data_IF_237862098705
#
_entry.id   IF_237862098705
#
_cell.length_a   1.000
_cell.length_b   1.000
_cell.length_c   1.000
_cell.angle_alpha   90.00
_cell.angle_beta   90.00
_cell.angle_gamma   90.00
#
_symmetry.space_group_name_H-M   'P 1'
#
loop_
_entity.id
_entity.type
_entity.pdbx_description
1 polymer ?
#
# COMPACT_ATOMS: atom_id res chain seq x y z
N UNK A 1 -24.76 11.49 34.33
CA UNK A 1 -24.06 10.14 34.67
C UNK A 1 -25.57 8.92 34.22
N UNK A 2 -25.35 8.63 32.62
CA UNK A 2 -26.26 7.72 31.92
C UNK A 2 -25.00 6.79 32.02
N UNK A 3 -25.24 5.64 32.00
CA UNK A 3 -24.77 4.54 32.06
C UNK A 3 -24.29 4.04 31.14
N UNK A 4 -22.98 3.71 30.66
CA UNK A 4 -22.32 2.82 29.05
C UNK A 4 -22.70 1.36 29.28
N UNK A 5 -23.44 0.97 28.95
CA UNK A 5 -23.95 -0.42 28.53
C UNK A 5 -22.22 -0.96 27.44
N UNK A 6 -21.62 -1.71 28.07
CA UNK A 6 -20.26 -2.32 27.11
C UNK A 6 -21.10 -3.57 26.87
N UNK A 7 -21.36 -3.58 25.38
CA UNK A 7 -21.71 -4.49 24.94
C UNK A 7 -20.72 -5.05 24.50
N UNK A 8 -20.40 -6.40 24.87
CA UNK A 8 -19.15 -7.04 24.17
C UNK A 8 -20.25 -8.12 23.37
N UNK A 9 -20.16 -8.11 21.97
CA UNK A 9 -20.73 -8.74 20.99
C UNK A 9 -19.47 -10.14 20.76
N UNK A 10 -20.72 -11.02 21.07
CA UNK A 10 -19.84 -12.38 20.53
C UNK A 10 -19.87 -12.40 19.09
N UNK A 11 -18.90 -12.48 18.68
CA UNK A 11 -18.74 -12.59 17.27
C UNK A 11 -19.32 -13.97 16.79
N UNK A 12 -20.06 -13.23 15.67
CA UNK A 12 -20.86 -14.66 14.38
C UNK A 12 -19.89 -15.25 13.76
N UNK A 13 -20.67 -16.66 13.30
CA UNK A 13 -19.17 -16.77 11.92
C UNK A 13 -18.79 -16.25 11.32
N UNK A 14 -19.76 -15.32 10.68
CA UNK A 14 -19.64 -14.29 10.08
C UNK A 14 -18.27 -13.39 9.89
N UNK A 15 -17.96 -13.21 11.29
CA UNK A 15 -16.92 -12.34 11.28
C UNK A 15 -15.59 -13.28 11.38
N UNK A 16 -15.16 -14.32 10.93
CA UNK A 16 -14.28 -15.49 10.42
C UNK A 16 -13.58 -15.31 9.08
N UNK A 17 -12.21 -15.39 9.37
CA UNK A 17 -12.22 -15.47 7.53
C UNK A 17 -12.33 -17.28 7.36
N UNK A 18 -12.09 -17.51 5.80
CA UNK A 18 -12.74 -18.74 5.16
C UNK A 18 -11.37 -19.43 5.54
N UNK A 19 -10.19 -19.11 5.54
CA UNK A 19 -8.86 -19.85 5.98
C UNK A 19 -7.75 -18.86 6.22
N UNK A 20 -6.49 -19.80 6.12
CA UNK A 20 -5.80 -18.98 6.58
C UNK A 20 -3.98 -19.55 6.18
N UNK A 21 -3.31 -18.37 5.66
CA UNK A 21 -2.20 -18.59 4.31
C UNK A 21 -0.86 -18.68 5.33
N UNK A 22 0.02 -19.08 5.57
CA UNK A 22 1.23 -19.43 6.44
C UNK A 22 1.65 -18.57 5.20
N UNK A 23 2.89 -17.69 5.87
CA UNK A 23 3.83 -16.80 4.96
C UNK A 23 4.89 -17.04 6.07
N UNK A 24 5.87 -17.74 5.36
CA UNK A 24 7.13 -17.87 6.34
C UNK A 24 8.67 -17.02 5.60
N UNK A 25 9.25 -16.35 6.57
CA UNK A 25 10.42 -15.83 6.29
C UNK A 25 11.20 -16.05 6.60
N UNK A 26 12.37 -15.64 6.21
CA UNK A 26 13.81 -16.29 6.66
C UNK A 26 14.64 -15.17 7.45
N UNK A 27 15.00 -15.18 8.41
CA UNK A 27 15.54 -13.89 9.11
C UNK A 27 16.85 -14.08 8.83
N UNK A 28 17.67 -15.19 8.11
CA UNK A 28 18.80 -14.71 7.03
C UNK A 28 18.76 -14.19 5.62
N UNK A 29 18.06 -13.96 5.45
CA UNK A 29 17.56 -12.68 4.14
C UNK A 29 17.62 -11.68 4.43
N UNK A 30 17.47 -10.48 5.61
CA UNK A 30 17.57 -9.70 6.21
C UNK A 30 17.43 -9.39 7.68
N UNK A 31 17.64 -8.86 8.05
CA UNK A 31 17.92 -7.86 9.68
C UNK A 31 16.32 -7.80 10.14
N UNK A 32 15.92 -7.18 9.26
CA UNK A 32 14.40 -6.45 9.39
C UNK A 32 13.34 -8.30 10.15
N UNK A 33 12.87 -8.00 10.85
CA UNK A 33 11.41 -8.95 11.41
C UNK A 33 10.01 -8.31 10.39
N UNK A 34 10.38 -8.55 8.99
CA UNK A 34 9.33 -8.13 7.74
C UNK A 34 8.07 -8.85 7.98
N UNK A 35 7.98 -9.90 8.86
CA UNK A 35 6.82 -11.10 8.99
C UNK A 35 5.95 -10.04 10.29
N UNK A 36 6.11 -8.95 10.74
CA UNK A 36 5.86 -8.08 11.66
C UNK A 36 5.23 -6.74 11.20
N UNK A 37 5.58 -6.59 10.11
CA UNK A 37 5.57 -4.49 9.71
C UNK A 37 4.83 -5.19 8.50
N UNK A 38 4.15 -5.50 7.52
CA UNK A 38 4.02 -6.14 6.41
C UNK A 38 2.99 -4.42 5.78
N UNK A 39 3.49 -4.19 4.83
CA UNK A 39 2.54 -3.27 3.85
C UNK A 39 1.71 -3.67 3.17
N UNK A 40 2.26 -4.60 1.95
CA UNK A 40 1.59 -4.67 1.06
C UNK A 40 2.23 -6.17 0.26
N UNK A 41 1.23 -6.53 -0.10
CA UNK A 41 1.82 -8.30 -1.07
C UNK A 41 0.53 -7.58 -2.66
N UNK A 42 1.56 -8.39 -3.44
CA UNK A 42 0.95 -8.72 -5.10
C UNK A 42 1.27 -9.75 -5.49
N UNK A 43 0.35 -10.56 -6.01
CA UNK A 43 0.87 -12.04 -6.49
C UNK A 43 1.14 -11.81 -7.87
N UNK A 44 1.85 -12.68 -8.58
CA UNK A 44 2.33 -12.65 -10.39
C UNK A 44 2.52 -14.68 -10.65
N UNK A 45 1.41 -15.17 -10.51
CA UNK A 45 1.54 -17.15 -11.19
C UNK A 45 0.99 -17.54 -9.24
N UNK A 46 2.26 -18.67 -9.48
CA UNK A 46 2.71 -18.92 -7.93
C UNK A 46 3.55 -17.83 -7.33
N UNK A 47 3.90 -16.64 -7.38
CA UNK A 47 4.88 -15.83 -6.65
C UNK A 47 4.08 -15.00 -6.11
N UNK A 48 3.78 -14.74 -4.55
CA UNK A 48 3.81 -13.37 -4.04
C UNK A 48 5.35 -12.62 -3.83
N UNK A 49 4.84 -11.42 -4.10
CA UNK A 49 5.80 -10.47 -3.37
C UNK A 49 5.16 -9.42 -2.53
N UNK A 50 5.94 -9.07 -1.19
CA UNK A 50 5.50 -7.77 -0.59
C UNK A 50 6.20 -6.99 0.15
N UNK A 51 6.04 -6.17 0.24
CA UNK A 51 7.35 -5.18 1.34
C UNK A 51 6.74 -4.81 3.26
N UNK A 52 7.33 -4.49 3.16
CA UNK A 52 7.49 -3.54 4.89
C UNK A 52 7.91 -2.29 4.80
N UNK A 53 7.50 -1.62 6.06
CA UNK A 53 7.73 0.22 6.00
C UNK A 53 9.45 0.40 6.38
N UNK A 54 10.27 -1.02 7.14
CA UNK A 54 11.56 -0.95 7.26
C UNK A 54 12.32 -1.09 6.34
N UNK A 55 12.15 -1.44 5.33
CA UNK A 55 13.37 -1.73 4.10
C UNK A 55 13.20 -1.11 2.57
N UNK A 56 14.27 -1.25 2.08
CA UNK A 56 14.31 -0.63 0.85
C UNK A 56 13.71 -2.01 -0.38
N UNK A 57 13.17 -2.77 0.38
CA UNK A 57 13.31 -4.15 -0.81
C UNK A 57 11.81 -4.48 -0.76
N UNK A 58 11.75 -5.90 -1.88
CA UNK A 58 10.57 -6.42 -2.01
C UNK A 58 10.89 -7.70 -1.71
N UNK A 59 10.37 -8.32 -0.93
CA UNK A 59 9.91 -9.58 -0.13
C UNK A 59 10.08 -10.39 -1.40
N UNK A 60 10.00 -12.10 -1.54
CA UNK A 60 9.51 -13.07 -2.37
C UNK A 60 9.15 -14.28 -1.80
N UNK A 61 7.75 -14.37 -1.83
CA UNK A 61 8.18 -16.10 -1.54
C UNK A 61 7.45 -16.78 -2.51
N UNK A 62 7.61 -18.38 -2.44
CA UNK A 62 6.78 -19.42 -3.23
C UNK A 62 6.36 -20.59 -2.59
N UNK A 63 5.53 -21.17 -3.37
CA UNK A 63 4.67 -22.09 -2.64
C UNK A 63 5.69 -22.91 -1.94
N UNK A 64 5.85 -23.71 -0.52
CA UNK A 64 6.40 -24.51 -0.53
C UNK A 64 5.52 -25.81 0.94
N UNK A 65 5.69 -26.71 1.43
CA UNK A 65 4.85 -27.57 2.23
C UNK A 65 4.22 -27.00 3.03
N UNK A 66 3.08 -26.27 3.48
CA UNK A 66 2.53 -25.77 4.23
C UNK A 66 2.09 -24.25 4.18
N UNK A 67 2.67 -24.15 3.00
CA UNK A 67 1.92 -22.38 3.17
C UNK A 67 3.24 -21.95 2.23
N UNK A 68 3.60 -20.79 2.03
CA UNK A 68 4.35 -20.07 1.24
C UNK A 68 5.54 -19.46 2.05
N UNK A 69 6.95 -19.69 1.26
CA UNK A 69 8.23 -19.95 2.19
C UNK A 69 9.48 -19.46 1.05
N UNK A 70 10.21 -19.96 1.28
CA UNK A 70 11.46 -19.99 -0.16
C UNK A 70 11.85 -18.06 0.01
N UNK A 71 11.87 -17.57 1.11
CA UNK A 71 12.05 -15.93 1.21
C UNK A 71 13.07 -15.83 0.51
N UNK A 72 13.11 -14.43 -0.12
CA UNK A 72 14.65 -13.95 -0.64
C UNK A 72 13.93 -12.47 -0.69
N UNK A 73 14.50 -11.75 0.19
CA UNK A 73 14.82 -10.23 -0.08
C UNK A 73 15.33 -9.52 -1.28
N UNK A 74 14.86 -8.91 -2.31
CA UNK A 74 15.33 -8.38 -3.16
C UNK A 74 15.48 -6.45 -2.53
N UNK A 75 16.78 -5.87 -2.80
CA UNK A 75 17.09 -4.82 -2.64
C UNK A 75 16.89 -4.17 -4.09
N UNK A 76 15.52 -2.83 -3.90
CA UNK A 76 15.49 -2.43 -4.87
C UNK A 76 16.53 -1.14 -5.51
N UNK A 77 17.40 -0.88 -4.73
CA UNK A 77 18.84 -0.32 -4.72
C UNK A 77 19.70 -1.51 -5.91
N UNK A 78 19.65 -2.44 -6.00
CA UNK A 78 20.31 -3.42 -7.00
C UNK A 78 19.79 -3.15 -8.42
N UNK A 79 18.16 -2.03 -8.46
CA UNK A 79 17.99 -2.23 -10.05
C UNK A 79 17.52 -0.95 -10.29
N UNK A 80 18.39 -0.06 -9.34
CA UNK A 80 17.71 1.16 -9.36
C UNK A 80 18.44 1.95 -8.62
N UNK A 81 19.07 3.25 -8.91
CA UNK A 81 19.43 4.75 -8.30
C UNK A 81 18.99 5.13 -7.00
N UNK A 82 18.47 4.93 -6.17
CA UNK A 82 17.75 5.39 -5.16
C UNK A 82 18.33 7.10 -4.97
N UNK A 83 17.37 8.03 -4.54
CA UNK A 83 17.66 9.23 -4.01
C UNK A 83 18.40 9.04 -2.65
N UNK A 84 18.32 8.36 -1.72
CA UNK A 84 18.59 8.64 -0.58
C UNK A 84 20.24 7.16 -0.34
N UNK A 85 20.26 6.80 -1.61
CA UNK A 85 20.78 5.29 -1.28
C UNK A 85 20.20 4.13 -1.03
N UNK A 86 20.77 2.90 -0.68
CA UNK A 86 20.30 1.50 -1.00
C UNK A 86 19.82 1.65 0.48
N UNK A 87 20.40 2.20 1.94
CA UNK A 87 20.47 1.60 3.11
C UNK A 87 19.32 2.29 3.53
N UNK A 88 18.47 3.31 2.69
CA UNK A 88 17.67 4.08 3.51
C UNK A 88 16.17 3.35 3.34
N UNK A 89 15.23 3.45 4.77
CA UNK A 89 13.83 2.95 4.19
C UNK A 89 13.08 3.74 3.03
N UNK A 90 11.94 2.71 2.51
CA UNK A 90 11.37 3.44 1.72
C UNK A 90 10.06 3.78 1.84
N UNK A 91 9.41 2.55 2.81
CA UNK A 91 7.95 2.37 3.38
C UNK A 91 7.32 2.23 2.00
N UNK A 92 7.42 1.04 1.43
CA UNK A 92 6.84 0.71 0.23
C UNK A 92 5.59 0.27 0.73
N UNK A 93 4.37 0.85 0.41
CA UNK A 93 3.05 0.58 0.75
C UNK A 93 2.00 0.36 -0.36
N UNK A 94 2.91 0.79 -1.51
CA UNK A 94 1.81 -0.10 -2.85
C UNK A 94 2.89 -0.83 -3.80
N UNK A 95 1.94 -2.26 -4.00
CA UNK A 95 3.06 -3.00 -5.05
C UNK A 95 1.72 -3.47 -5.90
N UNK A 96 2.19 -3.38 -7.40
CA UNK A 96 1.18 -4.18 -8.14
C UNK A 96 1.52 -4.71 -9.09
N UNK A 97 0.98 -6.08 -10.01
CA UNK A 97 1.30 -6.74 -10.84
C UNK A 97 0.50 -6.51 -12.14
N UNK A 98 1.55 -6.32 -13.22
CA UNK A 98 0.37 -5.78 -14.57
C UNK A 98 1.76 -6.52 -15.45
N UNK A 99 1.15 -7.59 -15.91
CA UNK A 99 1.42 -8.37 -16.80
C UNK A 99 3.02 -9.04 -16.33
N UNK A 100 4.48 -8.15 -17.30
CA UNK A 100 5.73 -8.73 -16.33
C UNK A 100 6.03 -7.54 -15.72
N UNK A 101 5.27 -6.66 -15.36
CA UNK A 101 6.29 -5.78 -14.45
C UNK A 101 5.53 -5.74 -13.08
N UNK A 102 6.35 -5.79 -12.64
CA UNK A 102 6.26 -4.88 -11.03
C UNK A 102 6.19 -3.46 -10.42
N UNK A 103 5.18 -2.79 -10.43
CA UNK A 103 5.15 -1.60 -9.93
C UNK A 103 5.18 -1.87 -8.57
N UNK A 104 5.69 -0.69 -8.43
CA UNK A 104 6.02 0.00 -6.50
C UNK A 104 6.11 1.47 -6.09
N UNK A 105 5.51 2.00 -5.17
CA UNK A 105 5.38 3.08 -4.91
C UNK A 105 5.66 2.83 -2.87
N UNK A 106 6.12 3.74 -2.64
CA UNK A 106 6.95 4.62 -1.85
C UNK A 106 5.90 5.59 -0.97
N UNK A 107 5.59 5.48 0.07
CA UNK A 107 4.46 6.41 0.85
C UNK A 107 4.20 8.02 0.26
N UNK A 108 5.08 8.44 -0.05
CA UNK A 108 5.08 10.16 -0.30
C UNK A 108 5.29 11.08 0.76
N UNK A 109 5.43 10.54 2.05
CA UNK A 109 4.81 11.19 2.92
C UNK A 109 5.68 12.10 3.33
N UNK A 110 5.29 12.75 4.92
CA UNK A 110 6.23 13.68 5.73
C UNK A 110 6.03 12.54 6.72
N UNK A 111 6.92 12.65 7.64
CA UNK A 111 6.63 12.21 9.12
C UNK A 111 6.52 13.14 10.34
N UNK A 112 6.24 13.06 10.97
CA UNK A 112 6.07 13.76 12.58
C UNK A 112 7.20 12.92 13.34
N UNK A 113 7.63 13.48 14.22
CA UNK A 113 8.65 13.07 15.10
C UNK A 113 7.64 12.21 16.29
N UNK A 114 7.92 11.25 16.33
CA UNK A 114 7.09 9.69 17.26
C UNK A 114 7.50 10.49 18.63
N UNK A 115 6.90 10.44 20.07
CA UNK A 115 8.06 10.62 21.36
C UNK A 115 8.41 9.10 21.65
N UNK A 116 8.96 9.32 22.56
CA UNK A 116 9.89 8.68 23.06
C UNK A 116 9.54 7.82 24.47
N UNK A 117 8.78 6.91 25.13
CA UNK A 117 8.34 7.15 26.45
C UNK A 117 9.50 6.90 27.34
N UNK A 118 10.90 6.79 27.33
CA UNK A 118 11.72 6.91 28.20
C UNK A 118 12.37 8.50 27.96
N UNK A 119 12.13 9.27 27.20
CA UNK A 119 12.38 10.82 27.39
C UNK A 119 11.29 11.49 28.13
N UNK A 120 11.62 12.54 28.49
CA UNK A 120 11.50 13.94 29.48
C UNK A 120 10.46 14.26 29.06
N UNK A 121 9.21 14.76 29.75
CA UNK A 121 7.88 15.59 28.81
C UNK A 121 8.61 16.51 27.66
N UNK A 122 9.13 17.52 28.37
CA UNK A 122 9.97 18.55 27.19
C UNK A 122 10.54 17.63 25.80
N UNK A 123 11.13 16.96 26.39
CA UNK A 123 11.73 16.21 25.16
C UNK A 123 10.79 15.41 23.98
N UNK A 124 9.55 14.74 24.57
CA UNK A 124 8.72 14.30 23.85
C UNK A 124 8.06 15.63 23.45
N UNK A 125 7.71 16.61 23.90
CA UNK A 125 6.89 17.98 22.89
C UNK A 125 8.15 18.30 21.81
N UNK A 126 9.30 18.27 21.89
CA UNK A 126 9.98 19.01 20.99
C UNK A 126 10.37 17.90 19.86
N UNK A 127 9.98 16.72 20.19
CA UNK A 127 10.69 15.34 18.69
C UNK A 127 8.76 15.27 18.10
N UNK A 128 8.12 15.50 18.96
CA UNK A 128 6.80 16.28 18.16
C UNK A 128 6.12 17.38 17.56
N UNK A 129 7.01 18.30 17.18
CA UNK A 129 7.51 19.13 16.62
C UNK A 129 8.13 18.84 15.34
N UNK A 130 8.66 18.14 15.23
CA UNK A 130 9.59 17.60 14.52
C UNK A 130 8.92 17.44 13.01
N UNK A 131 9.09 17.65 11.93
CA UNK A 131 8.57 16.81 10.58
C UNK A 131 9.64 16.34 9.58
N UNK A 132 9.75 15.30 9.35
CA UNK A 132 11.15 14.94 8.63
C UNK A 132 10.67 14.55 7.09
N UNK A 133 11.47 14.72 6.55
CA UNK A 133 11.34 14.50 4.63
C UNK A 133 12.37 13.58 4.43
N UNK A 134 11.56 12.10 4.12
CA UNK A 134 12.66 11.29 3.23
C UNK A 134 12.68 11.12 1.46
N UNK A 135 13.43 11.27 1.19
CA UNK A 135 13.76 11.44 -0.10
C UNK A 135 13.64 9.67 -0.52
N UNK A 136 14.13 8.64 -0.06
CA UNK A 136 13.69 7.27 -0.47
C UNK A 136 12.04 7.37 -0.07
N UNK A 137 11.17 7.57 0.24
CA UNK A 137 9.56 7.73 0.41
C UNK A 137 9.16 7.92 -0.62
N UNK A 138 10.11 9.16 -1.71
CA UNK A 138 9.13 9.82 -2.32
C UNK A 138 9.43 8.96 -4.39
N UNK A 139 9.38 7.82 -4.46
CA UNK A 139 9.60 6.84 -5.00
C UNK A 139 8.27 6.18 -5.50
N UNK A 140 8.52 5.93 -7.01
CA UNK A 140 7.41 5.28 -8.02
C UNK A 140 7.81 4.93 -9.12
N UNK A 141 7.69 3.70 -8.93
CA UNK A 141 8.67 2.97 -10.44
C UNK A 141 8.28 1.31 -10.51
N UNK A 142 8.86 0.67 -11.40
CA UNK A 142 8.74 -0.41 -11.60
C UNK A 142 9.76 -1.61 -12.11
N UNK A 143 9.95 -2.79 -12.01
CA UNK A 143 10.78 -3.36 -12.38
C UNK A 143 10.12 -4.31 -13.52
N UNK A 144 10.86 -5.15 -14.32
CA UNK A 144 10.95 -6.03 -14.91
C UNK A 144 10.56 -7.35 -14.25
N UNK A 145 9.82 -8.46 -14.97
CA UNK A 145 9.93 -9.37 -14.10
C UNK A 145 10.53 -10.42 -14.80
N UNK A 146 10.74 -11.32 -14.51
CA UNK A 146 11.74 -12.40 -15.55
C UNK A 146 11.18 -14.05 -14.84
N UNK A 147 11.12 -14.87 -15.98
CA UNK A 147 10.36 -15.75 -15.36
C UNK A 147 11.60 -17.14 -15.88
N UNK A 148 11.97 -17.64 -14.56
CA UNK A 148 13.11 -18.26 -14.29
C UNK A 148 12.55 -19.82 -13.85
N UNK A 149 13.36 -20.63 -13.69
CA UNK A 149 12.72 -21.93 -13.48
C UNK A 149 12.21 -22.59 -11.73
N UNK A 150 12.69 -21.81 -10.52
CA UNK A 150 11.85 -21.20 -9.18
C UNK A 150 11.30 -20.32 -9.18
N UNK A 151 10.86 -19.73 -9.79
CA UNK A 151 9.65 -19.00 -9.95
C UNK A 151 9.93 -17.48 -10.85
N UNK A 152 9.37 -16.61 -10.77
CA UNK A 152 8.88 -14.93 -11.35
C UNK A 152 10.27 -14.37 -10.54
N UNK A 153 10.91 -13.41 -10.88
CA UNK A 153 11.99 -12.84 -9.80
C UNK A 153 11.79 -11.02 -11.11
N UNK A 154 11.65 -10.16 -9.57
CA UNK A 154 12.26 -8.85 -10.22
C UNK A 154 13.45 -8.73 -10.27
N UNK A 155 13.86 -8.31 -12.02
CA UNK A 155 15.35 -7.78 -12.45
C UNK A 155 15.41 -6.32 -12.55
N UNK A 156 16.45 -6.04 -12.65
CA UNK A 156 17.27 -5.01 -13.35
C UNK A 156 17.23 -4.61 -14.48
N UNK A 157 16.74 -6.00 -15.36
CA UNK A 157 16.41 -5.67 -17.00
C UNK A 157 16.27 -7.15 -17.27
N UNK A 158 15.42 -6.85 -18.59
CA UNK A 158 14.77 -8.71 -18.73
C UNK A 158 14.19 -7.88 -20.53
N UNK A 159 14.99 -8.47 -21.23
CA UNK A 159 15.39 -8.12 -22.72
C UNK A 159 15.11 -6.68 -22.66
N UNK A 160 14.24 -6.06 -23.55
CA UNK A 160 14.00 -4.60 -23.91
C UNK A 160 13.43 -3.85 -22.54
N UNK A 161 12.89 -4.49 -21.77
CA UNK A 161 12.48 -4.17 -20.41
C UNK A 161 13.46 -3.54 -19.53
N UNK A 162 13.21 -2.34 -18.74
CA UNK A 162 14.32 -2.11 -18.11
C UNK A 162 13.80 -1.34 -16.81
N UNK A 163 14.44 -1.51 -15.36
CA UNK A 163 13.49 -0.74 -14.43
C UNK A 163 13.64 0.67 -14.80
N UNK A 164 12.90 1.32 -14.27
CA UNK A 164 12.42 2.87 -14.33
C UNK A 164 11.60 3.10 -13.02
N UNK A 165 12.04 4.84 -12.77
CA UNK A 165 11.48 5.45 -11.57
C UNK A 165 10.66 6.65 -12.21
N UNK A 166 10.21 7.42 -11.26
CA UNK A 166 9.98 8.40 -11.28
C UNK A 166 11.73 9.69 -10.81
N UNK A 167 11.71 10.54 -12.07
CA UNK A 167 13.31 11.15 -11.52
C UNK A 167 13.55 11.71 -10.82
N UNK A 168 13.91 11.62 -9.33
CA UNK A 168 14.11 12.47 -8.57
C UNK A 168 14.20 14.00 -8.38
N UNK A 169 13.27 14.65 -7.21
CA UNK A 169 13.27 16.26 -7.28
C UNK A 169 13.21 16.43 -5.75
N UNK A 170 13.79 17.61 -5.31
CA UNK A 170 13.91 17.81 -4.12
C UNK A 170 12.62 18.00 -2.93
N UNK A 171 11.40 18.12 -3.78
CA UNK A 171 10.16 17.68 -2.99
C UNK A 171 9.17 16.84 -3.60
N UNK A 172 9.89 15.73 -3.99
CA UNK A 172 8.84 14.96 -4.40
C UNK A 172 8.53 15.12 -5.53
N UNK A 173 8.41 14.14 -6.84
CA UNK A 173 7.81 14.90 -8.50
C UNK A 173 6.07 14.34 -8.28
N UNK A 174 5.34 13.43 -7.12
CA UNK A 174 4.07 13.59 -6.87
C UNK A 174 3.83 14.56 -6.27
N UNK A 175 4.13 15.51 -5.36
CA UNK A 175 3.77 16.79 -4.66
C UNK A 175 4.04 17.77 -5.74
N UNK A 176 5.25 17.62 -6.53
CA UNK A 176 5.03 18.71 -7.71
C UNK A 176 4.11 18.68 -8.61
N UNK A 177 3.19 17.52 -8.92
CA UNK A 177 2.13 17.65 -9.47
C UNK A 177 1.00 17.94 -8.70
N UNK A 178 0.83 18.30 -7.50
CA UNK A 178 -0.34 18.63 -6.47
C UNK A 178 -0.45 19.40 -5.97
N UNK A 179 0.90 20.41 -5.86
CA UNK A 179 0.87 21.52 -5.80
C UNK A 179 0.17 22.78 -7.00
N UNK A 180 -0.52 23.48 -5.67
CA UNK A 180 -1.81 24.19 -6.52
C UNK A 180 -2.91 23.68 -7.03
N UNK A 181 -2.94 22.09 -6.60
CA UNK A 181 -4.59 21.47 -6.47
C UNK A 181 -5.52 21.90 -5.26
N UNK A 182 -6.35 22.42 -5.46
CA UNK A 182 -7.49 22.93 -4.72
C UNK A 182 -8.20 22.37 -3.75
N UNK A 183 -7.84 20.95 -3.74
CA UNK A 183 -7.77 20.32 -2.70
C UNK A 183 -7.11 19.28 -2.04
N UNK A 184 -5.76 19.17 -2.88
CA UNK A 184 -4.83 18.03 -1.96
C UNK A 184 -3.59 19.26 -2.01
N UNK A 185 -3.46 20.37 -2.07
CA UNK A 185 -2.07 21.57 -1.65
C UNK A 185 -2.00 21.87 -0.35
N UNK A 186 -3.58 21.65 0.16
CA UNK A 186 -3.37 22.05 1.95
C UNK A 186 -3.02 21.06 2.59
N UNK A 187 -2.65 20.01 1.83
CA UNK A 187 -2.28 18.78 2.80
C UNK A 187 -0.90 17.94 2.64
N UNK A 188 -0.06 18.68 1.32
CA UNK A 188 1.22 18.56 1.44
C UNK A 188 2.35 18.71 2.32
N UNK A 189 2.17 19.75 2.98
CA UNK A 189 3.05 19.90 3.91
C UNK A 189 2.97 19.38 5.48
N UNK A 190 1.59 18.90 5.83
CA UNK A 190 1.05 18.06 6.61
C UNK A 190 1.31 16.33 6.42
N UNK A 191 1.75 15.78 7.70
CA UNK A 191 2.73 14.28 8.27
C UNK A 191 1.63 13.62 7.38
N UNK A 192 1.73 12.52 7.12
CA UNK A 192 0.79 11.34 6.89
C UNK A 192 -0.42 10.83 8.00
N UNK A 193 0.10 10.77 9.57
CA UNK A 193 -0.41 10.15 10.51
C UNK A 193 -1.06 11.33 10.81
N UNK A 194 -1.54 12.24 10.17
CA UNK A 194 -2.17 13.84 10.61
C UNK A 194 -2.76 14.10 9.35
N UNK A 195 -3.89 13.37 8.88
CA UNK A 195 -3.95 13.31 7.77
C UNK A 195 -3.84 14.06 6.42
N UNK A 196 -2.20 14.14 6.38
CA UNK A 196 -1.30 14.93 5.26
C UNK A 196 -1.39 13.63 3.79
N UNK A 197 -0.10 13.91 2.69
CA UNK A 197 -0.17 13.00 1.46
C UNK A 197 0.46 11.93 2.51
N UNK A 198 -0.14 11.04 1.57
CA UNK A 198 0.44 9.55 2.12
C UNK A 198 -0.28 8.84 1.33
N UNK A 199 0.24 7.74 0.45
CA UNK A 199 0.14 7.04 -0.96
C UNK A 199 0.32 5.44 0.04
N UNK A 200 -0.62 4.88 -0.44
CA UNK A 200 -0.82 3.32 0.31
C UNK A 200 -0.91 2.43 -0.58
N UNK A 201 -2.29 2.39 -1.09
CA UNK A 201 -2.62 1.64 -2.01
C UNK A 201 -2.33 1.49 -3.61
N UNK A 202 -2.06 0.43 -4.50
CA UNK A 202 -1.51 0.50 -5.83
C UNK A 202 -2.35 -0.53 -6.54
N UNK A 203 -2.60 0.35 -7.98
CA UNK A 203 -3.20 -0.47 -9.13
C UNK A 203 -2.48 -0.40 -10.36
N UNK A 204 -2.22 -1.59 -11.15
CA UNK A 204 -2.12 -0.89 -12.47
C UNK A 204 -2.71 -1.88 -13.88
N UNK A 205 -2.88 -1.05 -15.06
CA UNK A 205 -3.19 -1.85 -15.83
C UNK A 205 -2.62 -0.69 -17.28
N UNK A 206 -1.60 -1.71 -17.81
CA UNK A 206 -0.93 -1.38 -18.87
C UNK A 206 -0.41 -0.05 -19.00
N UNK A 207 -0.41 0.90 -19.41
CA UNK A 207 0.08 2.59 -18.51
C UNK A 207 -0.54 3.14 -18.13
N UNK A 208 -1.84 2.61 -17.22
CA UNK A 208 -2.50 3.16 -16.41
C UNK A 208 -2.11 2.59 -14.98
N UNK A 209 -2.30 3.64 -14.08
CA UNK A 209 -1.53 3.69 -12.61
C UNK A 209 -2.50 4.02 -11.61
N UNK A 210 -3.36 3.53 -10.67
CA UNK A 210 -3.78 3.94 -9.52
C UNK A 210 -3.33 3.74 -8.24
N UNK A 211 -3.31 5.60 -7.66
CA UNK A 211 -2.68 5.17 -6.58
C UNK A 211 -3.60 5.96 -5.53
N UNK A 212 -3.62 5.02 -4.68
CA UNK A 212 -4.64 5.01 -3.41
C UNK A 212 -4.00 6.06 -2.41
N UNK A 213 -4.86 6.67 -1.63
CA UNK A 213 -4.22 7.68 -0.71
C UNK A 213 -4.79 7.39 0.72
N UNK A 214 -3.70 6.85 1.88
CA UNK A 214 -4.58 6.78 3.10
C UNK A 214 -4.82 7.96 3.69
N UNK A 215 -3.94 8.77 3.31
CA UNK A 215 -3.96 10.87 3.44
C UNK A 215 -4.36 11.86 2.22
N UNK A 216 -4.68 12.76 2.01
CA UNK A 216 -5.77 13.11 2.80
C UNK A 216 -7.34 12.51 2.86
N UNK A 217 -8.19 12.05 3.42
CA UNK A 217 -9.48 11.56 3.53
C UNK A 217 -10.01 13.31 3.76
N UNK A 218 -10.42 13.02 2.44
CA UNK A 218 -11.98 15.10 2.39
C UNK A 218 -12.96 14.86 2.34
N UNK A 219 -13.50 15.35 3.55
CA UNK A 219 -15.06 15.43 3.59
C UNK A 219 -15.71 13.89 4.16
N UNK A 220 -15.03 12.92 4.61
CA UNK A 220 -15.16 11.40 4.53
C UNK A 220 -15.04 10.75 3.09
N UNK A 221 -14.77 11.26 2.22
CA UNK A 221 -13.95 10.93 0.82
C UNK A 221 -12.62 10.43 0.72
N UNK A 222 -12.58 9.00 0.23
CA UNK A 222 -11.09 8.71 0.06
C UNK A 222 -10.87 9.09 -1.35
N UNK A 223 -9.47 9.23 -1.81
CA UNK A 223 -8.58 10.25 -2.54
C UNK A 223 -8.00 9.01 -3.56
N UNK A 224 -8.20 8.78 -4.43
CA UNK A 224 -7.26 7.89 -5.77
C UNK A 224 -7.13 8.42 -6.95
N UNK A 225 -5.70 8.68 -7.00
CA UNK A 225 -4.97 9.69 -7.96
C UNK A 225 -4.65 8.60 -9.57
N UNK A 226 -5.46 8.67 -10.33
CA UNK A 226 -5.18 7.92 -11.68
C UNK A 226 -4.04 8.54 -12.42
N UNK A 227 -3.08 7.98 -12.99
CA UNK A 227 -1.91 9.07 -13.37
C UNK A 227 -1.91 7.65 -14.59
N UNK A 228 -1.03 8.26 -16.27
CA UNK A 228 -1.37 7.10 -17.34
C UNK A 228 0.27 7.69 -17.64
N UNK A 229 1.53 6.70 -17.15
CA UNK A 229 2.66 6.70 -16.79
C UNK A 229 3.31 6.50 -18.47
N UNK A 230 4.22 7.07 -19.00
CA UNK A 230 4.81 6.65 -19.82
C UNK A 230 6.44 6.81 -19.65
N UNK A 231 7.91 6.27 -20.56
CA UNK A 231 8.86 6.47 -20.55
C UNK A 231 9.48 7.50 -20.98
N UNK A 232 10.60 8.20 -20.69
CA UNK A 232 11.14 8.86 -21.35
C UNK A 232 12.04 8.83 -22.24
N UNK A 233 12.84 9.42 -23.08
CA UNK A 233 13.90 9.08 -23.86
C UNK A 233 14.91 9.25 -22.79
N UNK A 234 14.77 9.56 -21.72
CA UNK A 234 15.93 9.48 -20.62
C UNK A 234 16.22 8.08 -19.71
N UNK A 235 14.71 7.42 -20.18
CA UNK A 235 14.30 6.39 -19.60
C UNK A 235 13.97 6.31 -17.59
N UNK A 236 13.50 7.51 -17.72
CA UNK A 236 12.51 8.07 -16.49
C UNK A 236 11.08 7.84 -16.92
N UNK A 237 10.44 7.61 -15.63
CA UNK A 237 8.78 7.40 -15.44
C UNK A 237 8.39 8.72 -15.77
N UNK A 238 7.29 8.99 -16.57
CA UNK A 238 6.42 10.36 -16.20
C UNK A 238 4.97 10.19 -16.16
N UNK A 239 3.82 11.03 -15.76
CA UNK A 239 3.10 10.61 -16.32
C UNK A 239 2.46 11.44 -17.25
N UNK A 240 2.10 11.15 -18.35
CA UNK A 240 1.56 11.76 -19.36
C UNK A 240 0.41 12.94 -19.17
N UNK A 241 0.36 14.24 -19.86
CA UNK A 241 0.09 15.20 -19.28
C UNK A 241 -1.72 15.09 -19.80
N UNK A 242 -2.85 15.89 -19.00
CA UNK A 242 -3.98 16.12 -20.02
C UNK A 242 -4.03 17.22 -20.27
N UNK A 243 -5.06 17.51 -20.91
CA UNK A 243 -5.62 18.76 -21.83
C UNK A 243 -5.85 19.86 -20.78
N UNK A 244 -6.33 20.17 -19.52
CA UNK A 244 -6.01 20.69 -18.09
C UNK A 244 -4.59 21.12 -18.00
N UNK A 245 -3.70 20.37 -18.95
CA UNK A 245 -2.20 20.45 -18.08
C UNK A 245 -2.28 19.65 -16.73
N UNK A 246 -2.61 19.14 -16.16
CA UNK A 246 -2.61 18.34 -14.93
C UNK A 246 -2.04 16.93 -15.10
N UNK A 247 -1.42 16.17 -14.60
CA UNK A 247 -0.84 14.45 -14.46
C UNK A 247 -1.42 13.67 -14.45
N UNK A 248 -2.43 14.29 -13.33
CA UNK A 248 -3.75 12.95 -12.45
C UNK A 248 -5.05 13.40 -12.63
N UNK A 249 -6.14 12.12 -12.83
CA UNK A 249 -6.93 12.54 -12.58
C UNK A 249 -7.48 12.21 -10.99
N UNK A 250 -8.32 12.84 -10.29
CA UNK A 250 -8.67 12.20 -9.14
C UNK A 250 -9.87 12.12 -9.08
N UNK A 251 -10.48 10.81 -8.11
CA UNK A 251 -11.25 10.15 -7.70
C UNK A 251 -11.36 10.36 -6.49
N UNK A 252 -13.00 10.87 -5.90
CA UNK A 252 -13.27 10.52 -4.10
C UNK A 252 -14.22 9.99 -4.71
N UNK A 253 -14.18 9.14 -3.53
CA UNK A 253 -15.01 7.69 -2.79
C UNK A 253 -15.66 8.11 -1.84
N UNK A 254 -17.14 8.09 -1.27
CA UNK A 254 -17.19 8.01 -0.16
C UNK A 254 -17.92 7.16 0.49
N UNK A 255 -16.34 6.43 0.80
CA UNK A 255 -15.78 5.53 1.95
C UNK A 255 -16.06 5.56 3.10
N UNK A 256 -17.04 6.44 3.41
CA UNK A 256 -16.94 6.71 5.00
C UNK A 256 -15.98 7.12 5.80
N UNK A 257 -15.23 7.92 5.25
CA UNK A 257 -14.35 8.85 6.00
C UNK A 257 -12.75 7.91 6.47
N UNK A 258 -12.68 6.48 5.27
CA UNK A 258 -11.43 5.83 5.84
C UNK A 258 -10.25 6.21 4.68
N UNK A 259 -9.37 6.12 4.78
CA UNK A 259 -8.16 6.28 4.03
C UNK A 259 -7.91 4.57 3.09
N UNK A 260 -7.23 4.86 1.80
CA UNK A 260 -7.02 3.57 1.28
C UNK A 260 -5.79 2.87 1.77
N UNK A 261 -5.58 1.83 1.97
CA UNK A 261 -4.54 0.87 2.69
C UNK A 261 -3.92 0.14 1.18
N UNK A 262 -4.77 -0.84 0.95
CA UNK A 262 -4.49 -1.19 -0.90
C UNK A 262 -5.25 -0.83 -1.75
N UNK A 263 -5.11 -1.03 -2.60
CA UNK A 263 -5.59 -1.29 -4.50
C UNK A 263 -5.81 -2.61 -5.08
N UNK A 264 -6.95 -3.35 -5.08
CA UNK A 264 -6.87 -4.82 -6.30
C UNK A 264 -7.64 -4.76 -7.18
N UNK A 265 -7.43 -5.17 -8.82
CA UNK A 265 -7.98 -5.14 -9.67
C UNK A 265 -8.95 -6.58 -9.70
N UNK A 266 -10.30 -6.46 -9.83
CA UNK A 266 -11.40 -7.38 -10.12
C UNK A 266 -11.92 -7.47 -11.03
N UNK A 267 -11.76 -8.13 -12.39
CA UNK A 267 -12.07 -7.67 -14.07
C UNK A 267 -12.17 -6.45 -14.43
N UNK A 268 -13.17 -5.08 -14.33
CA UNK A 268 -12.96 -3.93 -14.48
C UNK A 268 -13.18 -3.06 -13.28
N UNK A 269 -13.39 -3.73 -12.02
CA UNK A 269 -13.57 -3.51 -10.78
C UNK A 269 -12.29 -3.06 -10.32
N UNK A 270 -12.40 -1.98 -9.53
CA UNK A 270 -11.27 -1.58 -8.14
C UNK A 270 -11.66 -2.05 -6.90
N UNK A 271 -11.13 -3.03 -5.81
CA UNK A 271 -10.98 -2.95 -4.87
C UNK A 271 -10.59 -2.13 -3.69
N UNK A 272 -10.96 -1.82 -3.12
CA UNK A 272 -10.56 -0.74 -2.13
C UNK A 272 -10.20 -1.13 -0.85
N UNK A 273 -9.29 -1.41 0.05
CA UNK A 273 -9.01 -2.26 0.92
C UNK A 273 -8.94 -0.78 1.86
N UNK A 274 -9.58 -0.34 3.27
CA UNK A 274 -9.62 0.76 3.62
C UNK A 274 -9.45 0.90 5.42
N UNK A 275 -8.66 1.65 6.03
CA UNK A 275 -8.68 2.04 7.37
C UNK A 275 -8.31 3.70 7.51
N UNK A 276 -8.06 3.57 8.66
CA UNK A 276 -7.94 5.02 9.20
C UNK A 276 -7.27 6.56 9.31
N UNK A 277 -7.35 7.47 8.92
CA UNK A 277 -5.92 8.10 7.91
C UNK A 277 -5.26 8.47 9.21
N UNK A 278 -5.25 8.50 10.07
CA UNK A 278 -4.76 8.75 11.46
C UNK A 278 -4.10 7.37 12.30
N UNK A 279 -2.89 7.99 13.41
CA UNK A 279 -2.47 6.97 13.54
C UNK A 279 -3.10 6.64 15.00
N UNK A 280 -4.28 5.95 14.50
CA UNK A 280 -5.39 5.10 15.88
C UNK A 280 -6.02 3.92 14.92
N UNK A 281 -6.31 2.69 16.02
CA UNK A 281 -6.87 1.39 15.33
C UNK A 281 -8.42 2.41 15.24
N UNK A 282 -8.71 1.55 14.11
CA UNK A 282 -10.36 1.76 13.80
C UNK A 282 -11.04 0.87 12.47
N UNK A 283 -12.09 0.73 12.33
CA UNK A 283 -12.65 -0.21 11.28
C UNK A 283 -11.65 -0.26 9.98
N UNK A 284 -11.40 -1.40 9.46
CA UNK A 284 -11.30 -1.36 8.41
C UNK A 284 -12.25 -2.22 7.05
N UNK A 285 -12.41 -1.99 5.78
CA UNK A 285 -13.08 -2.53 5.49
C UNK A 285 -12.48 -2.86 3.71
N UNK A 286 -13.32 -3.59 3.18
CA UNK A 286 -13.15 -3.80 1.66
C UNK A 286 -14.60 -3.09 1.00
N UNK A 287 -13.99 -2.64 0.32
CA UNK A 287 -15.62 -1.77 -1.08
C UNK A 287 -15.10 -2.20 -2.38
N UNK A 288 -15.70 -1.70 -3.07
CA UNK A 288 -15.47 -2.40 -4.85
C UNK A 288 -15.88 -1.02 -5.22
N UNK A 289 -15.09 -0.24 -6.20
CA UNK A 289 -15.89 0.26 -7.01
C UNK A 289 -15.87 -0.32 -7.97
N UNK A 290 -17.12 -0.20 -8.53
CA UNK A 290 -18.17 -0.62 -9.78
C UNK A 290 -16.96 -0.45 -11.11
N UNK A 291 -16.85 -0.70 -12.08
CA UNK A 291 -16.33 -0.53 -13.44
C UNK A 291 -15.07 0.84 -13.12
N UNK A 292 -14.51 1.07 -12.14
CA UNK A 292 -13.62 1.35 -11.55
C UNK A 292 -12.02 2.22 -12.79
N UNK A 293 -12.09 0.72 -13.14
CA UNK A 293 -11.07 0.96 -14.25
C UNK A 293 -11.49 1.74 -16.02
N UNK A 294 -12.88 1.51 -15.84
CA UNK A 294 -13.50 2.06 -17.21
C UNK A 294 -14.08 3.78 -17.12
N UNK A 295 -13.91 4.44 -15.95
CA UNK A 295 -13.85 5.49 -15.79
C UNK A 295 -12.96 6.42 -16.38
N UNK A 296 -13.31 7.75 -17.08
CA UNK A 296 -12.30 8.26 -17.71
C UNK A 296 -11.92 10.16 -16.77
N UNK A 297 -12.99 10.06 -16.60
CA UNK A 297 -13.11 11.69 -15.93
C UNK A 297 -13.50 11.61 -14.21
N UNK A 298 -12.32 12.75 -14.07
CA UNK A 298 -12.31 12.86 -12.07
C UNK A 298 -13.51 13.14 -11.59
N UNK A 299 -14.05 13.41 -10.41
CA UNK A 299 -14.82 13.74 -9.29
C UNK A 299 -15.01 12.90 -8.52
N UNK A 300 -16.17 13.62 -7.79
CA UNK A 300 -16.54 12.79 -6.82
C UNK A 300 -17.49 11.62 -7.12
N UNK A 301 -17.61 10.34 -6.94
CA UNK A 301 -17.99 9.19 -7.37
C UNK A 301 -19.21 9.27 -6.67
N UNK A 302 -20.60 8.83 -7.14
CA UNK A 302 -21.71 8.73 -6.49
C UNK A 302 -21.45 7.22 -5.71
N UNK A 303 -22.98 6.93 -4.55
CA UNK A 303 -22.26 5.96 -3.35
C UNK A 303 -23.13 4.79 -4.45
N UNK A 304 -23.72 4.94 -5.67
CA UNK A 304 -24.12 3.81 -6.41
C UNK A 304 -23.32 2.87 -7.20
N UNK A 305 -22.07 3.65 -7.19
CA UNK A 305 -20.54 2.92 -8.07
C UNK A 305 -19.81 2.09 -7.18
N UNK A 306 -20.24 2.57 -5.61
CA UNK A 306 -19.49 2.11 -4.45
C UNK A 306 -20.20 0.74 -3.40
N UNK A 307 -19.44 0.08 -3.44
CA UNK A 307 -20.14 -1.41 -2.45
C UNK A 307 -19.07 -1.77 -1.47
N UNK A 308 -19.74 -2.33 -0.61
CA UNK A 308 -19.55 -2.68 0.68
C UNK A 308 -18.99 -4.55 0.41
N UNK A 309 -18.02 -4.70 0.01
CA UNK A 309 -17.59 -6.27 -0.29
C UNK A 309 -17.57 -7.25 1.13
N UNK A 310 -16.62 -6.15 2.24
CA UNK A 310 -16.78 -6.32 3.17
C UNK A 310 -16.76 -5.79 4.48
N UNK A 311 -16.94 -5.93 5.75
CA UNK A 311 -16.55 -4.93 6.87
C UNK A 311 -15.17 -6.36 7.45
N UNK A 312 -14.20 -5.68 7.93
CA UNK A 312 -13.26 -6.28 8.61
C UNK A 312 -13.48 -6.20 9.99
N UNK A 313 -12.83 -7.42 10.92
CA UNK A 313 -12.82 -7.46 12.32
C UNK A 313 -12.24 -6.34 12.96
N UNK A 314 -12.54 -5.47 13.61
CA UNK A 314 -11.42 -4.40 14.42
C UNK A 314 -11.10 -5.41 15.25
N UNK A 315 -9.54 -5.29 15.58
CA UNK A 315 -8.80 -5.79 16.30
C UNK A 315 -8.21 -4.91 17.52
N UNK A 316 -8.29 -3.71 17.24
CA UNK A 316 -7.35 -2.60 18.18
C UNK A 316 -6.39 -1.90 17.06
N UNK A 317 -5.40 -1.64 18.07
CA UNK A 317 -3.96 -1.73 17.53
C UNK A 317 -3.25 -2.99 16.55
N UNK A 318 -3.53 -3.82 16.78
CA UNK A 318 -3.31 -4.81 16.18
C UNK A 318 -4.13 -5.24 14.72
N UNK A 319 -3.07 -6.55 14.31
CA UNK A 319 -3.67 -6.91 13.22
C UNK A 319 -4.40 -6.11 12.55
N UNK A 320 -3.85 -4.90 11.88
CA UNK A 320 -4.48 -3.58 10.92
C UNK A 320 -4.33 -4.36 9.27
N UNK A 321 -5.61 -4.43 8.80
CA UNK A 321 -5.61 -5.25 7.55
C UNK A 321 -4.46 -4.32 6.41
N UNK A 322 -3.44 -4.32 5.68
CA UNK A 322 -2.90 -3.78 5.56
C UNK A 322 -2.70 -3.67 3.81
N UNK A 323 -2.04 -5.32 3.32
CA UNK A 323 -2.63 -5.75 1.77
C UNK A 323 -3.95 -6.49 1.36
N UNK A 324 -3.99 -6.55 -0.27
CA UNK A 324 -4.83 -7.34 -0.35
C UNK A 324 -4.55 -7.75 -1.71
N UNK A 325 -4.94 -9.03 -2.03
CA UNK A 325 -4.84 -10.15 -2.95
C UNK A 325 -5.06 -11.26 -3.17
N UNK A 326 -5.81 -10.97 -4.82
CA UNK A 326 -6.53 -11.60 -5.32
C UNK A 326 -5.78 -13.37 -5.26
N UNK A 327 -6.45 -14.44 -4.20
CA UNK A 327 -5.72 -15.21 -4.01
C UNK A 327 -6.40 -16.62 -5.31
N UNK A 328 -8.08 -17.08 -5.38
CA UNK A 328 -8.43 -17.50 -6.69
C UNK A 328 -9.46 -16.83 -6.75
N UNK A 329 -9.95 -17.51 -7.63
CA UNK A 329 -11.81 -17.06 -8.42
C UNK A 329 -12.23 -16.52 -7.33
N UNK A 330 -12.58 -16.97 -6.17
CA UNK A 330 -13.67 -16.30 -4.68
C UNK A 330 -13.01 -16.07 -3.50
N UNK A 331 -11.37 -15.95 -3.59
CA UNK A 331 -11.16 -15.68 -2.15
C UNK A 331 -9.71 -14.60 -2.24
N UNK A 332 -9.70 -13.78 -1.61
CA UNK A 332 -8.70 -12.67 -1.17
C UNK A 332 -7.57 -13.25 0.23
N UNK A 333 -6.65 -12.78 -0.36
CA UNK A 333 -5.23 -12.98 0.91
C UNK A 333 -5.76 -11.37 1.34
N UNK A 334 -5.53 -11.05 2.58
CA UNK A 334 -5.53 -10.07 3.41
C UNK A 334 -4.08 -10.29 4.42
N UNK A 335 -2.77 -9.01 4.18
CA UNK A 335 -2.30 -9.27 5.11
C UNK A 335 -2.31 -8.67 6.19
N UNK A 336 -1.47 -8.53 7.63
CA UNK A 336 -1.64 -7.51 8.27
C UNK A 336 -0.18 -6.81 8.94
N UNK A 337 -0.39 -5.63 9.16
CA UNK A 337 0.79 -4.83 10.28
C UNK A 337 0.40 -5.17 11.88
N UNK A 338 1.28 -5.44 12.32
CA UNK A 338 1.48 -4.97 13.73
C UNK A 338 0.54 -6.13 14.35
N UNK A 339 1.08 -7.47 13.49
CA UNK A 339 0.16 -8.88 14.14
C UNK A 339 0.09 -8.93 15.37
N UNK A 340 -1.04 -9.67 16.16
CA UNK A 340 -0.99 -10.23 17.55
C UNK A 340 -0.69 -11.10 17.43
N UNK A 341 0.29 -11.85 18.78
CA UNK A 341 0.97 -13.14 18.77
C UNK A 341 0.02 -14.57 18.30
N UNK A 342 -1.06 -13.92 17.92
CA UNK A 342 -1.64 -15.22 17.19
C UNK A 342 -1.95 -15.33 15.78
N UNK A 343 -1.16 -14.39 14.82
CA UNK A 343 -1.04 -14.32 13.93
C UNK A 343 0.55 -14.93 13.37
N UNK A 344 1.50 -14.77 14.60
CA UNK A 344 3.04 -15.04 15.16
C UNK A 344 2.81 -16.39 15.15
N UNK A 345 2.83 -17.28 14.25
CA UNK A 345 3.67 -18.87 13.74
C UNK A 345 5.06 -18.36 14.70
N UNK A 346 5.50 -19.85 15.45
CA UNK A 346 7.07 -20.38 15.49
C UNK A 346 7.12 -20.47 14.79
N UNK A 347 8.81 -19.09 14.51
CA UNK A 347 9.97 -19.62 13.54
C UNK A 347 9.38 -18.79 12.64
N UNK A 348 9.64 -17.32 12.21
CA UNK A 348 9.31 -15.97 11.69
C UNK A 348 8.28 -15.97 10.73
N UNK A 349 7.05 -16.58 11.32
CA UNK A 349 5.82 -16.58 10.25
C UNK A 349 4.44 -15.87 10.72
N UNK A 350 3.87 -15.63 9.52
CA UNK A 350 2.40 -14.63 9.40
C UNK A 350 1.41 -15.69 9.08
N UNK A 351 0.84 -15.57 9.75
CA UNK A 351 -0.60 -15.82 9.44
C UNK A 351 -1.50 -15.45 8.72
N UNK A 352 -1.57 -14.83 7.41
CA UNK A 352 -2.49 -14.19 6.03
C UNK A 352 -4.33 -15.13 6.38
N UNK A 353 -5.01 -13.79 6.21
CA UNK A 353 -6.54 -14.27 6.19
C UNK A 353 -6.71 -14.66 5.13
N UNK A 354 -7.76 -15.39 4.65
CA UNK A 354 -9.04 -15.83 3.25
C UNK A 354 -9.87 -14.88 3.26
N UNK A 355 -10.48 -14.51 2.27
CA UNK A 355 -12.14 -14.01 2.57
C UNK A 355 -12.28 -14.10 1.70
N UNK A 356 -14.08 -14.42 1.45
CA UNK A 356 -14.82 -14.30 0.37
C UNK A 356 -15.39 -12.89 0.02
N UNK A 357 -15.17 -12.04 -0.78
CA UNK A 357 -15.79 -10.79 -0.84
C UNK A 357 -17.03 -11.10 -1.36
N UNK A 358 -18.30 -10.12 -0.79
CA UNK A 358 -19.11 -10.07 -1.79
C UNK A 358 -19.83 -9.32 -2.73
N UNK A 359 -20.39 -9.27 -4.25
CA UNK A 359 -20.39 -8.63 -5.20
C UNK A 359 -19.49 -7.88 -5.99
#
# INVERSE_FOLDING_TARGET
MKDSATGTGAGTAEDAPEGRVRLQFDPSAHSEQVHRDISTVTRHGEVLFLSCDETAGIERLVPVSGGWGGHAHLALGDFLDLPGGADGEMDIEGLAVDGDWLWFAGSQSLKRGKPDAEDPPGKRLDSMARIKWDVNRQVIGRVPLERREDGVWPVGQDGPRRAAMLKPAKRGRLRKWLAGDPHLDAFLDIPSKDNGLDAEGLAARGDRLWLGLRGPVLRGHTVILEMRMKETGDGWLKPRKLEDGRRYIKHLLPLGGHGVRDLALDGDDILVLTGTPLDAGGRSAVWRWRDGTRVREGGVRPASEVALARALPYRGNTDNPEGLVRWDDARWLITHDSPAAHRLGGDDALEADLWCLEG
#
